data_IF_141599827114
#
_entry.id   IF_141599827114
#
_cell.length_a   1.000
_cell.length_b   1.000
_cell.length_c   1.000
_cell.angle_alpha   90.00
_cell.angle_beta   90.00
_cell.angle_gamma   90.00
#
_symmetry.space_group_name_H-M   'P 1'
#
loop_
_entity.id
_entity.type
_entity.pdbx_description
1 polymer ?
#
# COMPACT_ATOMS: atom_id res chain seq x y z
N UNK A 1 -17.13 7.90 -81.63
CA UNK A 1 -17.32 7.64 -80.42
C UNK A 1 -18.73 8.40 -80.20
N UNK A 2 -20.20 8.13 -79.43
CA UNK A 2 -21.32 9.10 -80.03
C UNK A 2 -21.26 9.99 -78.74
N UNK A 3 -21.74 11.00 -78.86
CA UNK A 3 -22.02 11.86 -77.47
C UNK A 3 -22.86 11.32 -76.72
N UNK A 4 -23.26 10.36 -76.47
CA UNK A 4 -24.40 9.67 -75.83
C UNK A 4 -23.51 8.45 -74.58
N UNK A 5 -22.17 7.68 -75.08
CA UNK A 5 -21.57 6.93 -75.11
C UNK A 5 -20.59 7.92 -74.04
N UNK A 6 -20.21 8.96 -74.45
CA UNK A 6 -19.18 10.06 -73.38
C UNK A 6 -19.94 10.42 -72.79
N UNK A 7 -20.77 10.79 -72.62
CA UNK A 7 -21.86 11.42 -71.65
C UNK A 7 -22.07 10.59 -70.47
N UNK A 8 -22.43 9.16 -70.76
CA UNK A 8 -22.67 7.60 -69.79
C UNK A 8 -21.31 7.47 -69.14
N UNK A 9 -20.75 7.62 -70.15
CA UNK A 9 -18.96 7.27 -68.92
C UNK A 9 -18.68 8.45 -68.17
N UNK A 10 -18.47 9.67 -68.35
CA UNK A 10 -18.53 10.75 -67.21
C UNK A 10 -19.29 10.77 -66.80
N UNK A 11 -21.13 10.35 -66.60
CA UNK A 11 -21.75 10.17 -65.99
C UNK A 11 -21.54 8.95 -64.76
N UNK A 12 -20.89 7.82 -64.96
CA UNK A 12 -20.33 7.01 -63.80
C UNK A 12 -19.27 7.11 -63.08
N UNK A 13 -18.30 7.96 -63.47
CA UNK A 13 -17.04 8.16 -62.81
C UNK A 13 -17.67 9.44 -61.93
N UNK A 14 -18.26 10.59 -62.18
CA UNK A 14 -18.77 11.49 -61.52
C UNK A 14 -19.74 10.70 -60.40
N UNK A 15 -20.67 10.35 -60.41
CA UNK A 15 -21.24 9.36 -59.66
C UNK A 15 -20.20 8.21 -58.75
N UNK A 16 -19.43 7.71 -58.81
CA UNK A 16 -18.15 6.57 -58.28
C UNK A 16 -17.66 7.60 -57.27
N UNK A 17 -16.94 9.29 -57.94
CA UNK A 17 -16.73 10.02 -57.51
C UNK A 17 -17.35 10.41 -56.10
N UNK A 18 -18.61 10.74 -56.35
CA UNK A 18 -19.53 11.20 -55.03
C UNK A 18 -19.78 9.85 -54.48
N UNK A 19 -19.60 8.78 -54.54
CA UNK A 19 -19.87 7.67 -53.49
C UNK A 19 -18.80 7.58 -52.51
N UNK A 20 -17.47 7.79 -53.40
CA UNK A 20 -16.08 8.06 -52.87
C UNK A 20 -16.17 9.43 -51.46
N UNK A 21 -16.38 10.32 -51.90
CA UNK A 21 -16.40 11.07 -51.63
C UNK A 21 -17.73 11.20 -49.94
N UNK A 22 -18.96 10.48 -50.60
CA UNK A 22 -19.62 10.25 -49.53
C UNK A 22 -19.30 9.41 -48.39
N UNK A 23 -18.83 8.49 -48.93
CA UNK A 23 -18.11 7.20 -48.14
C UNK A 23 -16.87 7.78 -46.99
N UNK A 24 -15.91 8.81 -47.31
CA UNK A 24 -15.55 9.56 -46.79
C UNK A 24 -15.64 10.09 -45.92
N UNK A 25 -17.18 11.21 -46.06
CA UNK A 25 -17.89 12.28 -45.01
C UNK A 25 -18.63 11.53 -43.95
N UNK A 26 -19.05 10.54 -44.31
CA UNK A 26 -20.06 9.63 -43.54
C UNK A 26 -19.38 8.33 -42.93
N UNK A 27 -18.04 7.96 -43.56
CA UNK A 27 -17.11 6.65 -42.84
C UNK A 27 -15.70 7.48 -42.02
N UNK A 28 -15.60 8.61 -42.31
CA UNK A 28 -14.07 9.25 -41.71
C UNK A 28 -14.87 10.31 -40.36
N UNK A 29 -15.12 9.22 -39.39
CA UNK A 29 -15.09 9.19 -37.80
C UNK A 29 -14.68 8.08 -37.60
N UNK A 30 -13.17 7.69 -38.12
CA UNK A 30 -12.53 7.01 -37.40
C UNK A 30 -10.92 6.81 -38.21
N UNK A 31 -10.38 7.86 -38.45
CA UNK A 31 -9.47 8.10 -38.52
C UNK A 31 -8.98 9.00 -37.25
N UNK A 32 -8.30 7.73 -36.27
CA UNK A 32 -7.50 8.15 -35.48
C UNK A 32 -6.52 9.42 -35.48
N UNK A 33 -7.16 10.60 -34.50
CA UNK A 33 -6.08 11.55 -34.58
C UNK A 33 -4.65 11.24 -34.02
N UNK A 34 -3.67 11.75 -34.76
CA UNK A 34 -2.47 11.36 -34.21
C UNK A 34 -2.50 12.05 -33.05
N UNK A 35 -2.22 11.63 -32.19
CA UNK A 35 -2.06 12.29 -30.65
C UNK A 35 -0.73 12.73 -30.63
N UNK A 36 -0.33 13.58 -31.29
CA UNK A 36 0.80 14.17 -31.04
C UNK A 36 1.08 14.63 -29.32
N UNK A 37 0.99 13.29 -28.65
CA UNK A 37 1.41 13.23 -26.92
C UNK A 37 2.90 13.49 -26.99
N UNK A 38 3.35 15.32 -26.48
CA UNK A 38 4.28 15.27 -25.64
C UNK A 38 4.75 13.75 -24.59
N UNK A 39 6.51 13.68 -24.53
CA UNK A 39 6.44 12.39 -23.54
C UNK A 39 6.23 13.25 -22.49
N UNK A 40 5.48 11.92 -21.50
CA UNK A 40 5.25 12.39 -20.54
C UNK A 40 3.72 13.56 -19.98
N UNK A 41 2.56 13.58 -20.54
CA UNK A 41 1.30 13.66 -20.09
C UNK A 41 0.91 12.36 -20.89
N UNK A 42 -0.33 12.41 -19.83
CA UNK A 42 -1.47 11.63 -19.83
C UNK A 42 -2.89 12.58 -19.54
N UNK A 43 -3.51 11.99 -20.49
CA UNK A 43 -5.04 12.89 -21.12
C UNK A 43 -5.83 12.12 -19.87
N UNK A 44 -6.08 12.60 -19.05
CA UNK A 44 -7.34 12.18 -18.12
C UNK A 44 -8.67 13.16 -18.55
N UNK A 45 -10.07 12.42 -17.96
CA UNK A 45 -10.91 13.12 -18.43
C UNK A 45 -11.76 13.75 -17.33
N UNK A 46 -12.03 15.06 -17.57
CA UNK A 46 -12.74 15.83 -16.38
C UNK A 46 -13.06 15.09 -15.61
N UNK A 47 -14.31 14.46 -15.51
CA UNK A 47 -15.05 13.36 -14.73
C UNK A 47 -13.44 12.70 -13.36
N UNK A 48 -12.72 12.23 -14.36
CA UNK A 48 -11.79 11.79 -13.45
C UNK A 48 -11.01 12.11 -13.07
N UNK A 49 -10.56 13.43 -13.11
CA UNK A 49 -9.71 14.38 -12.48
C UNK A 49 -10.31 15.19 -10.97
N UNK A 50 -11.81 15.31 -11.27
CA UNK A 50 -12.56 15.80 -10.08
C UNK A 50 -12.65 14.58 -8.60
N UNK A 51 -12.83 13.34 -9.55
CA UNK A 51 -12.79 12.40 -8.56
C UNK A 51 -11.57 11.76 -7.82
N UNK A 52 -10.36 12.25 -8.52
CA UNK A 52 -8.82 11.98 -8.14
C UNK A 52 -8.68 13.29 -6.98
N UNK A 53 -9.11 14.33 -7.10
CA UNK A 53 -9.12 15.81 -6.46
C UNK A 53 -9.52 15.36 -4.63
N UNK A 54 -11.00 14.49 -5.32
CA UNK A 54 -12.34 14.69 -3.97
C UNK A 54 -11.42 13.03 -3.18
N UNK A 55 -10.67 12.38 -4.09
CA UNK A 55 -10.10 11.49 -3.30
C UNK A 55 -8.75 12.15 -2.22
N UNK A 56 -8.20 12.68 -2.95
CA UNK A 56 -6.81 13.58 -2.54
C UNK A 56 -7.35 14.20 -1.02
N UNK A 57 -8.44 15.15 -1.12
CA UNK A 57 -9.26 16.01 0.13
C UNK A 57 -9.47 15.11 1.26
N UNK A 58 -10.07 13.78 0.54
CA UNK A 58 -10.68 12.74 1.69
C UNK A 58 -9.74 12.33 2.13
N UNK A 59 -8.26 12.03 1.73
CA UNK A 59 -7.23 11.35 2.91
C UNK A 59 -6.70 12.49 3.54
N UNK A 60 -6.55 13.81 2.90
CA UNK A 60 -6.25 14.72 3.57
C UNK A 60 -6.97 14.97 5.11
N UNK A 61 -8.19 15.55 5.00
CA UNK A 61 -9.51 15.31 5.85
C UNK A 61 -8.74 14.18 6.73
N UNK A 62 -8.48 12.82 6.33
CA UNK A 62 -8.73 11.63 6.99
C UNK A 62 -7.21 12.02 7.66
N UNK A 63 -6.69 12.11 7.35
CA UNK A 63 -5.12 12.29 7.80
C UNK A 63 -4.66 13.40 9.07
N UNK A 64 -5.95 14.92 8.73
CA UNK A 64 -5.80 15.82 9.65
C UNK A 64 -6.72 15.49 11.05
N UNK A 65 -7.77 14.74 11.07
CA UNK A 65 -8.37 13.82 12.09
C UNK A 65 -7.79 12.97 12.73
N UNK A 66 -6.32 11.92 12.20
CA UNK A 66 -5.86 10.96 13.03
C UNK A 66 -4.52 11.93 13.82
N UNK A 67 -3.89 12.95 13.37
CA UNK A 67 -2.93 13.84 13.66
C UNK A 67 -3.55 14.17 14.68
N UNK A 68 -4.77 15.11 14.77
CA UNK A 68 -5.41 16.25 15.59
C UNK A 68 -5.91 14.95 16.79
N UNK A 69 -6.43 13.87 16.63
CA UNK A 69 -6.16 12.27 17.20
C UNK A 69 -5.11 12.14 18.53
N UNK A 70 -4.09 12.80 17.63
CA UNK A 70 -2.87 11.59 18.17
C UNK A 70 -2.55 13.25 18.91
N UNK A 71 -2.81 14.27 18.58
CA UNK A 71 -1.89 15.04 19.58
C UNK A 71 -3.36 14.99 20.83
N UNK A 72 -4.62 15.21 20.76
CA UNK A 72 -5.82 15.23 22.03
C UNK A 72 -5.19 14.18 22.66
N UNK A 73 -5.09 13.00 22.49
CA UNK A 73 -4.47 12.06 22.95
C UNK A 73 -2.93 12.03 24.28
N UNK A 74 -1.90 13.31 23.77
CA UNK A 74 -0.99 13.63 24.42
C UNK A 74 -1.06 14.65 25.05
N UNK A 75 -2.18 15.62 25.40
CA UNK A 75 -2.65 16.22 26.42
C UNK A 75 -3.49 16.21 27.37
N UNK A 76 -3.93 14.83 26.95
CA UNK A 76 -4.27 14.55 28.44
C UNK A 76 -3.35 13.54 29.01
N UNK A 77 -2.80 12.99 28.65
CA UNK A 77 -1.78 12.09 29.76
C UNK A 77 -0.54 12.55 30.18
N UNK A 78 -0.99 13.63 31.12
CA UNK A 78 -0.31 13.45 32.19
C UNK A 78 -0.64 13.41 33.91
N UNK A 79 -1.48 12.43 33.98
CA UNK A 79 -1.77 12.22 35.26
C UNK A 79 -2.44 10.56 34.93
N UNK A 80 -1.54 9.64 34.94
CA UNK A 80 -2.13 8.19 34.87
C UNK A 80 -1.41 7.46 33.71
N UNK A 81 0.66 7.74 33.63
CA UNK A 81 0.87 6.68 32.90
C UNK A 81 1.00 5.31 34.12
N UNK A 82 -0.05 4.09 33.50
CA UNK A 82 0.59 2.92 34.51
C UNK A 82 2.18 3.20 34.44
N UNK A 83 2.68 2.80 35.43
CA UNK A 83 4.20 2.50 35.39
C UNK A 83 4.72 1.45 34.76
N UNK A 84 5.75 1.16 33.86
CA UNK A 84 5.65 0.16 32.48
C UNK A 84 6.08 -0.75 33.73
N UNK A 85 5.51 -2.04 33.00
CA UNK A 85 5.04 -3.44 34.19
C UNK A 85 6.31 -3.58 34.07
N UNK A 86 7.30 -3.75 34.90
CA UNK A 86 8.96 -4.41 34.84
C UNK A 86 8.75 -5.89 35.72
N UNK A 87 9.23 -6.77 34.42
CA UNK A 87 9.16 -8.24 34.80
C UNK A 87 10.16 -8.67 34.56
N UNK A 88 11.11 -9.67 35.49
CA UNK A 88 12.04 -10.03 35.70
C UNK A 88 12.08 -11.39 34.91
N UNK A 89 12.62 -11.97 33.62
CA UNK A 89 12.57 -13.28 33.06
C UNK A 89 13.72 -13.37 33.75
N UNK A 90 13.22 -15.11 34.27
CA UNK A 90 14.27 -16.12 34.71
C UNK A 90 14.33 -16.89 33.32
N UNK A 91 15.63 -17.01 32.50
CA UNK A 91 15.44 -18.39 31.83
C UNK A 91 16.93 -19.24 32.49
N UNK A 92 16.08 -20.23 32.34
CA UNK A 92 17.18 -21.69 32.44
C UNK A 92 17.93 -22.89 31.90
N UNK A 93 18.82 -23.37 32.20
CA UNK A 93 19.15 -24.60 31.16
C UNK A 93 18.13 -25.56 30.54
N UNK A 94 18.14 -26.15 29.50
CA UNK A 94 16.74 -26.78 28.68
C UNK A 94 15.57 -26.35 28.33
N UNK A 95 15.25 -24.59 28.63
CA UNK A 95 13.54 -23.66 28.70
C UNK A 95 14.10 -23.49 26.97
N UNK A 96 12.67 -24.07 26.38
CA UNK A 96 12.59 -23.74 24.97
C UNK A 96 12.32 -22.55 24.63
N UNK A 97 12.26 -21.56 23.42
CA UNK A 97 11.78 -20.54 23.48
C UNK A 97 10.32 -20.52 22.96
N UNK A 98 9.40 -21.28 23.06
CA UNK A 98 8.50 -21.24 23.49
C UNK A 98 7.58 -20.98 24.76
N UNK A 99 8.64 -21.72 25.66
CA UNK A 99 8.00 -21.52 27.08
C UNK A 99 8.58 -20.03 27.41
N UNK A 100 9.63 -19.60 26.89
CA UNK A 100 9.91 -17.86 27.16
C UNK A 100 8.88 -17.33 27.07
N UNK A 101 8.73 -17.49 25.61
CA UNK A 101 7.67 -16.54 24.78
C UNK A 101 5.82 -17.03 25.73
N UNK A 102 5.73 -17.89 26.35
CA UNK A 102 4.01 -18.12 27.21
C UNK A 102 4.58 -17.51 28.43
N UNK A 103 5.79 -17.61 29.42
CA UNK A 103 5.85 -16.77 30.25
C UNK A 103 5.60 -15.33 29.94
N UNK A 104 6.37 -14.80 29.25
CA UNK A 104 6.37 -13.36 28.69
C UNK A 104 4.73 -13.03 28.14
N UNK A 105 3.83 -13.78 27.40
CA UNK A 105 2.89 -13.84 27.38
C UNK A 105 1.38 -13.92 29.09
N UNK A 106 2.21 -14.48 29.74
CA UNK A 106 1.02 -15.11 31.13
C UNK A 106 1.75 -13.83 32.04
N UNK A 107 3.03 -13.28 31.81
CA UNK A 107 3.36 -12.09 32.60
C UNK A 107 2.65 -10.67 32.08
N UNK A 108 2.23 -10.99 30.85
CA UNK A 108 1.08 -9.49 29.91
C UNK A 108 2.28 -8.84 29.48
N UNK A 109 3.83 -8.60 29.20
CA UNK A 109 4.68 -8.34 28.89
C UNK A 109 4.42 -8.56 26.93
N UNK A 110 3.82 -9.49 26.21
CA UNK A 110 3.61 -9.52 25.18
C UNK A 110 2.59 -10.04 24.89
N UNK A 111 1.79 -9.67 23.87
CA UNK A 111 0.22 -9.92 23.40
C UNK A 111 0.17 -11.44 23.16
N UNK A 112 1.23 -12.00 22.16
CA UNK A 112 0.94 -13.21 21.90
C UNK A 112 2.49 -14.25 21.37
N UNK A 113 2.19 -14.66 22.38
CA UNK A 113 3.18 -16.08 22.25
C UNK A 113 3.84 -16.58 21.25
N UNK A 114 3.01 -17.28 20.47
CA UNK A 114 3.22 -17.52 19.27
C UNK A 114 3.94 -16.93 18.32
N UNK A 115 3.45 -15.09 17.97
CA UNK A 115 4.44 -14.47 17.33
C UNK A 115 5.38 -14.32 17.91
N UNK A 116 6.08 -13.80 19.29
CA UNK A 116 7.36 -14.34 19.87
C UNK A 116 8.14 -14.74 19.52
N UNK A 117 7.61 -16.11 19.61
CA UNK A 117 8.02 -17.04 18.97
C UNK A 117 9.10 -18.03 17.65
N UNK A 118 7.74 -17.34 16.80
CA UNK A 118 8.06 -17.42 15.32
C UNK A 118 8.98 -16.36 15.18
N UNK A 119 8.72 -14.82 15.86
CA UNK A 119 9.72 -14.25 15.45
C UNK A 119 11.24 -14.71 15.67
N UNK A 120 11.44 -15.54 16.73
CA UNK A 120 13.09 -15.99 17.25
C UNK A 120 13.52 -16.92 16.41
N UNK A 121 12.28 -18.29 15.58
CA UNK A 121 13.05 -18.55 14.89
C UNK A 121 13.18 -18.50 13.46
N UNK A 122 12.33 -17.50 13.03
CA UNK A 122 11.81 -16.78 11.48
C UNK A 122 14.01 -16.34 11.64
N UNK A 123 14.69 -15.49 12.78
CA UNK A 123 15.70 -15.07 12.73
C UNK A 123 16.82 -15.70 13.55
N UNK A 124 16.77 -17.23 13.58
CA UNK A 124 17.66 -18.00 13.74
C UNK A 124 18.52 -17.41 15.36
N UNK A 125 17.25 -16.61 16.21
CA UNK A 125 17.79 -16.50 17.77
C UNK A 125 17.47 -17.54 18.65
N UNK A 126 16.77 -18.58 18.57
CA UNK A 126 16.27 -19.56 19.29
C UNK A 126 17.70 -20.16 20.14
N UNK A 127 18.75 -20.22 19.47
CA UNK A 127 20.09 -20.37 19.68
C UNK A 127 21.43 -20.02 20.42
N UNK A 128 20.75 -18.55 20.37
CA UNK A 128 21.47 -17.78 21.21
C UNK A 128 20.98 -16.94 21.79
N UNK A 129 20.20 -17.97 22.68
CA UNK A 129 19.06 -17.23 24.12
C UNK A 129 20.16 -17.80 24.96
N UNK A 130 20.11 -16.68 26.34
CA UNK A 130 21.15 -16.34 27.03
C UNK A 130 20.43 -17.02 28.28
N UNK A 131 21.42 -17.72 29.30
CA UNK A 131 20.65 -18.55 30.65
C UNK A 131 20.65 -17.25 31.10
N UNK A 132 19.92 -17.03 32.12
CA UNK A 132 19.88 -15.71 33.09
C UNK A 132 18.79 -15.16 33.35
N UNK A 133 18.96 -14.32 34.01
CA UNK A 133 17.69 -13.23 34.69
C UNK A 133 18.37 -11.92 33.73
N UNK A 134 16.60 -11.40 33.22
CA UNK A 134 16.70 -10.08 32.03
C UNK A 134 15.31 -9.69 32.21
N UNK A 135 15.82 -8.11 32.76
CA UNK A 135 14.37 -7.47 32.92
C UNK A 135 14.03 -6.43 32.12
N UNK A 136 12.88 -6.67 32.03
CA UNK A 136 12.03 -6.48 30.30
C UNK A 136 10.92 -5.34 31.19
N UNK A 137 10.17 -4.84 30.04
CA UNK A 137 9.18 -4.04 30.29
C UNK A 137 8.22 -4.16 29.40
N UNK A 138 6.85 -3.65 29.62
CA UNK A 138 5.34 -4.15 28.87
C UNK A 138 5.66 -3.32 27.55
N UNK A 139 6.74 -1.98 27.56
CA UNK A 139 7.04 -1.05 26.64
C UNK A 139 7.55 -1.85 25.34
N UNK A 140 8.43 -2.84 25.65
CA UNK A 140 9.57 -3.50 24.52
C UNK A 140 8.88 -4.00 23.65
N UNK A 141 9.18 -3.85 22.39
CA UNK A 141 8.80 -4.76 21.10
C UNK A 141 9.52 -5.96 20.76
N UNK A 142 9.21 -6.79 20.39
CA UNK A 142 9.65 -7.95 20.38
C UNK A 142 10.98 -8.09 19.79
N UNK A 143 11.30 -6.90 18.64
CA UNK A 143 12.97 -7.26 18.90
C UNK A 143 13.73 -6.44 20.12
N UNK A 144 13.16 -5.79 20.79
CA UNK A 144 14.10 -5.28 22.04
C UNK A 144 14.10 -6.23 22.96
N UNK A 145 13.25 -7.08 23.44
CA UNK A 145 13.14 -8.03 24.32
C UNK A 145 13.80 -9.27 23.35
N UNK A 146 14.20 -9.37 22.04
CA UNK A 146 15.23 -10.56 21.53
C UNK A 146 15.93 -10.53 22.32
N UNK A 147 16.48 -8.81 21.91
CA UNK A 147 18.04 -8.45 22.02
C UNK A 147 18.66 -8.39 23.02
N UNK A 148 17.57 -8.28 24.21
CA UNK A 148 17.88 -8.47 25.70
C UNK A 148 18.29 -10.21 26.44
N UNK A 149 17.65 -10.43 25.78
CA UNK A 149 17.68 -12.25 25.77
C UNK A 149 18.42 -13.34 24.87
N UNK A 150 19.02 -12.25 23.52
CA UNK A 150 19.81 -13.53 22.85
C UNK A 150 21.56 -12.35 22.88
N UNK A 151 22.46 -13.17 22.83
CA UNK A 151 23.49 -12.97 22.52
C UNK A 151 23.18 -12.33 20.73
N UNK A 152 24.40 -10.98 20.57
CA UNK A 152 24.49 -10.38 19.88
C UNK A 152 25.30 -11.35 18.73
N UNK A 153 24.25 -11.73 17.36
CA UNK A 153 25.69 -12.26 16.10
C UNK A 153 26.87 -11.44 16.30
#
# INVERSE_FOLDING_TARGET
MNKQTTRAFASGLLVSAIILICYNLMFEKKQAETHTTKPNYVEIKESEYEDLKQQAENWQAQYEVLAASSETAKSTSNQNEPEPKKYQLKIVDGMSSKEISIQLADAGIIQDAEKFNRYLAKRKLQHYIQIGKFDINDGMDYKQIANVITKKP
#
